data_IF_444050427855
#
_entry.id   IF_444050427855
#
_cell.length_a   1.000
_cell.length_b   1.000
_cell.length_c   1.000
_cell.angle_alpha   90.00
_cell.angle_beta   90.00
_cell.angle_gamma   90.00
#
_symmetry.space_group_name_H-M   'P 1'
#
loop_
_entity.id
_entity.type
_entity.pdbx_description
1 polymer ?
#
# COMPACT_ATOMS: atom_id res chain seq x y z
N UNK A 1 29.13 25.24 -33.38
CA UNK A 1 29.90 24.61 -32.35
C UNK A 1 29.61 23.17 -32.48
N UNK A 2 29.46 22.06 -32.51
CA UNK A 2 28.62 20.47 -32.26
C UNK A 2 29.66 19.65 -31.12
N UNK A 3 28.82 19.70 -30.46
CA UNK A 3 28.99 18.36 -29.47
C UNK A 3 28.22 17.13 -29.98
N UNK A 4 29.47 16.30 -30.40
CA UNK A 4 28.92 15.08 -30.79
C UNK A 4 28.28 13.92 -29.20
N UNK A 5 26.93 13.56 -29.59
CA UNK A 5 26.45 12.32 -28.55
C UNK A 5 27.16 10.66 -29.18
N UNK A 6 28.15 10.35 -27.90
CA UNK A 6 28.41 8.95 -28.23
C UNK A 6 27.28 8.18 -27.98
N UNK A 7 26.46 6.90 -28.70
CA UNK A 7 26.07 5.93 -27.96
C UNK A 7 27.53 5.09 -28.13
N UNK A 8 26.88 4.25 -26.64
CA UNK A 8 27.75 3.11 -26.44
C UNK A 8 26.75 2.11 -26.65
N UNK A 9 27.37 0.82 -27.94
CA UNK A 9 26.66 -0.19 -28.58
C UNK A 9 27.31 -0.69 -27.27
N UNK A 10 26.44 -2.37 -27.21
CA UNK A 10 26.82 -3.17 -26.22
C UNK A 10 26.65 -4.26 -27.30
N UNK A 11 27.67 -4.83 -27.68
CA UNK A 11 28.04 -5.96 -28.78
C UNK A 11 27.43 -7.30 -28.17
N UNK A 12 26.44 -7.61 -28.07
CA UNK A 12 26.07 -9.38 -28.07
C UNK A 12 26.94 -10.53 -28.21
N UNK A 13 28.32 -10.62 -27.73
CA UNK A 13 29.30 -11.77 -28.73
C UNK A 13 28.32 -13.35 -28.49
N UNK A 14 27.73 -13.96 -29.32
CA UNK A 14 26.95 -15.14 -29.10
C UNK A 14 28.31 -16.38 -29.17
N UNK A 15 28.07 -17.49 -28.01
CA UNK A 15 28.36 -18.69 -28.22
C UNK A 15 29.42 -18.89 -28.49
N UNK A 16 29.91 -19.80 -27.73
CA UNK A 16 31.15 -21.31 -27.60
C UNK A 16 30.56 -22.53 -26.54
N UNK A 17 30.51 -23.93 -27.02
CA UNK A 17 29.74 -24.75 -26.26
C UNK A 17 31.05 -24.90 -25.18
N UNK A 18 30.73 -25.27 -24.41
CA UNK A 18 31.16 -25.83 -23.13
C UNK A 18 31.59 -27.45 -23.33
N UNK A 19 33.34 -27.74 -23.32
CA UNK A 19 33.72 -29.00 -23.43
C UNK A 19 32.81 -29.79 -22.50
N UNK A 20 32.35 -31.46 -23.27
CA UNK A 20 31.79 -32.02 -22.23
C UNK A 20 33.40 -32.79 -21.84
N UNK A 21 33.30 -32.71 -19.99
CA UNK A 21 34.39 -33.85 -19.97
C UNK A 21 34.10 -35.15 -19.34
N UNK A 22 35.03 -35.93 -19.48
CA UNK A 22 34.88 -37.37 -19.41
C UNK A 22 35.09 -37.66 -18.22
N UNK A 23 34.58 -39.35 -17.66
CA UNK A 23 34.47 -39.54 -16.55
C UNK A 23 35.94 -39.44 -15.52
N UNK A 24 37.28 -39.50 -16.10
CA UNK A 24 38.16 -40.18 -15.53
C UNK A 24 38.99 -39.29 -14.71
N UNK A 25 38.62 -37.48 -14.76
CA UNK A 25 39.11 -36.80 -13.69
C UNK A 25 38.89 -35.88 -12.78
N UNK A 26 37.32 -36.63 -12.62
CA UNK A 26 36.64 -36.46 -11.16
C UNK A 26 37.45 -37.22 -10.32
N UNK A 27 38.40 -37.57 -9.85
CA UNK A 27 39.41 -38.67 -8.68
C UNK A 27 40.13 -37.58 -8.11
N UNK A 28 40.19 -36.66 -9.08
CA UNK A 28 41.94 -36.16 -8.33
C UNK A 28 41.59 -34.46 -7.67
N UNK A 29 40.27 -34.20 -7.37
CA UNK A 29 39.69 -33.02 -6.39
C UNK A 29 39.56 -33.20 -5.47
N UNK A 30 39.34 -34.61 -5.08
CA UNK A 30 38.58 -34.89 -3.53
C UNK A 30 39.97 -34.55 -2.33
N UNK A 31 41.07 -34.00 -2.29
CA UNK A 31 41.94 -34.57 -1.20
C UNK A 31 42.81 -32.84 -0.87
N UNK A 32 42.16 -31.91 -1.26
CA UNK A 32 43.18 -30.72 -0.75
C UNK A 32 42.16 -29.46 0.28
N UNK A 33 41.09 -30.14 0.97
CA UNK A 33 40.49 -29.18 1.92
C UNK A 33 40.60 -29.60 3.27
N UNK A 34 41.36 -30.06 3.59
CA UNK A 34 41.92 -30.38 5.13
C UNK A 34 43.43 -29.63 5.32
N UNK A 35 42.86 -28.63 5.42
CA UNK A 35 43.97 -27.33 5.61
C UNK A 35 43.14 -26.99 7.07
N UNK A 36 43.90 -26.64 7.77
CA UNK A 36 43.57 -26.18 9.35
C UNK A 36 43.39 -24.49 9.41
N UNK A 37 41.86 -24.47 9.80
CA UNK A 37 41.77 -22.81 9.76
C UNK A 37 43.01 -22.09 11.00
N UNK A 38 43.73 -21.87 10.46
CA UNK A 38 44.46 -20.56 10.83
C UNK A 38 43.73 -19.54 11.01
N UNK A 39 42.82 -18.80 11.65
CA UNK A 39 42.74 -17.30 11.58
C UNK A 39 44.01 -16.24 12.56
N UNK A 40 44.65 -16.77 11.03
CA UNK A 40 45.70 -15.03 10.45
C UNK A 40 45.22 -13.67 10.34
N UNK A 41 44.57 -12.27 11.01
CA UNK A 41 44.76 -11.91 10.75
C UNK A 41 45.29 -11.31 9.78
N UNK A 42 44.35 -11.17 8.46
CA UNK A 42 44.96 -10.12 7.49
C UNK A 42 43.78 -8.97 6.85
N UNK A 43 44.43 -8.02 7.23
CA UNK A 43 43.47 -6.23 7.07
C UNK A 43 42.70 -7.05 5.39
N UNK A 44 41.84 -6.72 4.86
CA UNK A 44 41.20 -6.85 3.00
C UNK A 44 41.05 -7.99 2.91
N UNK A 45 40.90 -8.94 2.79
CA UNK A 45 40.44 -10.59 2.17
C UNK A 45 38.79 -10.83 2.91
N UNK A 46 37.89 -11.12 1.92
CA UNK A 46 36.43 -11.17 2.51
C UNK A 46 36.46 -12.62 3.07
N UNK A 47 35.80 -12.80 4.34
CA UNK A 47 35.95 -14.22 5.39
C UNK A 47 34.89 -14.89 4.77
N UNK A 48 35.13 -16.00 4.57
CA UNK A 48 34.75 -16.77 3.79
C UNK A 48 33.09 -17.21 5.09
N UNK A 49 31.96 -17.08 3.96
CA UNK A 49 30.37 -18.08 4.64
C UNK A 49 29.89 -16.49 5.25
N UNK A 50 30.60 -15.46 5.30
CA UNK A 50 29.80 -13.77 5.52
C UNK A 50 29.61 -12.97 4.36
N UNK A 51 28.67 -12.26 4.10
CA UNK A 51 28.24 -11.45 4.14
C UNK A 51 27.33 -10.63 4.70
N UNK A 52 27.45 -9.03 4.36
CA UNK A 52 26.53 -8.14 4.70
C UNK A 52 25.37 -7.42 3.76
N UNK A 53 24.10 -7.52 4.34
CA UNK A 53 22.71 -6.83 4.14
C UNK A 53 22.04 -6.00 5.13
N UNK A 54 22.00 -4.73 4.90
CA UNK A 54 21.36 -3.59 5.26
C UNK A 54 22.21 -3.55 6.64
N UNK A 55 23.59 -3.26 6.72
CA UNK A 55 24.71 -3.49 7.84
C UNK A 55 24.54 -4.14 8.81
N UNK A 56 23.86 -5.31 8.46
CA UNK A 56 24.30 -6.43 9.51
C UNK A 56 24.67 -7.63 8.99
N UNK A 57 25.96 -8.54 9.89
CA UNK A 57 26.59 -9.37 9.31
C UNK A 57 25.40 -10.64 9.57
N UNK A 58 25.55 -12.08 8.23
CA UNK A 58 24.75 -13.10 7.67
C UNK A 58 25.93 -14.20 7.74
N UNK A 59 25.67 -15.44 8.66
CA UNK A 59 26.50 -16.42 7.95
C UNK A 59 26.06 -17.11 6.56
N UNK A 60 26.27 -17.44 5.70
CA UNK A 60 25.55 -18.11 4.72
C UNK A 60 26.63 -19.34 4.07
N UNK A 61 26.19 -20.69 4.67
CA UNK A 61 27.22 -21.76 3.76
C UNK A 61 25.85 -22.83 3.07
N UNK A 62 26.69 -23.46 1.84
CA UNK A 62 25.92 -24.54 1.08
C UNK A 62 25.85 -25.94 1.26
N UNK A 63 24.46 -26.67 1.86
CA UNK A 63 24.55 -27.97 2.47
C UNK A 63 25.13 -28.72 1.35
N UNK A 64 25.82 -29.85 1.79
CA UNK A 64 26.76 -30.63 1.01
C UNK A 64 25.42 -31.68 0.08
N UNK A 65 25.44 -31.68 -1.07
CA UNK A 65 24.54 -32.35 -2.10
C UNK A 65 23.51 -33.50 -1.58
N UNK A 66 24.72 -34.74 -0.81
CA UNK A 66 23.51 -35.73 -0.79
C UNK A 66 22.75 -35.24 0.90
N UNK A 67 23.01 -34.36 1.31
CA UNK A 67 22.23 -33.94 2.85
C UNK A 67 20.94 -33.05 2.04
N UNK A 68 21.24 -32.28 0.94
CA UNK A 68 19.95 -31.55 0.64
C UNK A 68 18.73 -31.90 0.18
N UNK A 69 18.61 -33.17 -0.02
CA UNK A 69 17.04 -34.10 0.23
C UNK A 69 16.45 -34.18 1.51
N UNK A 70 17.11 -34.55 2.40
CA UNK A 70 17.31 -34.88 3.73
C UNK A 70 16.56 -33.19 4.57
N UNK A 71 17.10 -32.37 3.97
CA UNK A 71 17.33 -30.95 4.96
C UNK A 71 16.14 -30.39 3.71
N UNK A 72 16.15 -30.42 2.65
CA UNK A 72 14.68 -29.62 1.93
C UNK A 72 15.32 -28.44 1.42
N UNK A 73 16.73 -28.15 1.61
CA UNK A 73 17.12 -26.62 1.54
C UNK A 73 18.74 -26.50 0.92
N UNK A 74 18.89 -26.21 -0.30
CA UNK A 74 20.57 -25.93 -0.88
C UNK A 74 21.51 -24.88 0.32
N UNK A 75 20.49 -23.72 0.87
CA UNK A 75 22.17 -22.92 1.46
C UNK A 75 21.18 -23.06 3.09
N UNK A 76 22.06 -22.50 3.80
CA UNK A 76 21.83 -22.22 5.42
C UNK A 76 22.21 -20.78 5.50
N UNK A 77 21.01 -20.17 5.98
CA UNK A 77 21.48 -18.55 6.20
C UNK A 77 21.36 -18.18 7.89
N UNK A 78 21.73 -17.05 8.31
CA UNK A 78 21.77 -17.05 9.75
C UNK A 78 22.22 -15.58 10.04
N UNK A 79 20.85 -15.20 10.51
CA UNK A 79 21.87 -13.42 10.68
C UNK A 79 23.13 -13.29 12.24
N UNK A 80 23.74 -13.38 12.28
CA UNK A 80 24.82 -12.82 13.03
C UNK A 80 24.06 -11.70 14.41
N UNK A 81 23.42 -11.21 13.84
CA UNK A 81 22.58 -9.38 14.42
C UNK A 81 23.67 -9.06 15.31
N UNK A 82 25.34 -8.39 14.22
CA UNK A 82 25.97 -7.62 14.11
C UNK A 82 26.18 -7.05 13.34
N UNK A 83 26.88 -5.67 13.49
CA UNK A 83 27.30 -4.96 12.37
C UNK A 83 28.59 -5.15 12.56
N UNK A 84 29.41 -5.36 13.54
CA UNK A 84 31.37 -5.34 13.56
C UNK A 84 31.36 -6.51 13.19
N UNK A 85 32.44 -6.59 12.14
CA UNK A 85 32.98 -7.62 11.31
C UNK A 85 33.90 -8.55 12.18
N UNK A 86 34.40 -8.45 13.21
CA UNK A 86 35.42 -8.77 13.67
C UNK A 86 34.44 -9.77 14.97
N UNK A 87 33.39 -9.11 15.79
CA UNK A 87 32.41 -9.67 16.38
C UNK A 87 31.78 -11.20 15.27
N UNK A 88 31.51 -10.81 14.07
CA UNK A 88 30.77 -11.44 12.91
C UNK A 88 31.41 -12.25 12.82
N UNK A 89 32.96 -12.38 12.67
CA UNK A 89 33.96 -13.98 12.64
C UNK A 89 33.86 -14.20 13.55
N UNK A 90 34.27 -14.10 15.21
CA UNK A 90 34.14 -14.88 16.28
C UNK A 90 33.08 -15.21 16.64
N UNK A 91 31.75 -14.97 16.18
CA UNK A 91 30.30 -15.64 16.40
C UNK A 91 30.44 -16.55 15.20
N UNK A 92 31.29 -16.61 13.90
CA UNK A 92 30.71 -17.77 13.15
C UNK A 92 31.21 -18.76 13.04
N UNK A 93 32.52 -18.59 13.54
CA UNK A 93 33.64 -19.78 13.76
C UNK A 93 32.85 -20.85 14.71
N UNK A 94 32.63 -20.70 15.69
CA UNK A 94 31.86 -22.21 16.51
C UNK A 94 30.89 -22.59 15.66
N UNK A 95 29.70 -21.91 14.81
CA UNK A 95 28.68 -22.40 14.40
C UNK A 95 29.47 -23.43 12.92
N UNK A 96 30.02 -22.79 12.38
CA UNK A 96 30.87 -23.29 10.98
C UNK A 96 31.15 -24.64 11.20
N UNK A 97 32.19 -24.46 12.76
CA UNK A 97 32.93 -25.67 13.09
C UNK A 97 31.72 -27.38 13.38
N UNK A 98 30.54 -26.56 14.13
CA UNK A 98 29.57 -27.76 14.58
C UNK A 98 28.99 -27.34 13.51
N UNK A 99 28.50 -27.34 12.52
CA UNK A 99 28.13 -27.73 11.00
C UNK A 99 28.77 -28.55 10.58
N UNK A 100 30.03 -28.12 10.59
CA UNK A 100 30.86 -28.72 9.57
C UNK A 100 30.71 -30.99 10.84
N UNK A 101 30.83 -30.78 11.62
CA UNK A 101 31.04 -31.33 12.32
C UNK A 101 29.72 -32.76 12.20
N UNK A 102 28.25 -31.81 12.25
CA UNK A 102 27.00 -32.82 12.24
C UNK A 102 26.59 -32.69 10.51
N UNK A 103 27.27 -32.53 9.36
CA UNK A 103 27.24 -33.16 8.42
C UNK A 103 28.23 -33.80 7.94
N UNK A 104 29.51 -34.15 8.66
CA UNK A 104 29.99 -35.48 8.61
C UNK A 104 28.95 -36.49 9.37
N UNK A 105 28.62 -36.28 10.60
CA UNK A 105 27.99 -37.31 11.06
C UNK A 105 26.94 -37.83 11.03
N UNK A 106 25.77 -37.00 10.00
CA UNK A 106 24.82 -37.04 8.87
C UNK A 106 25.07 -37.57 7.41
N UNK A 107 26.34 -37.73 7.20
CA UNK A 107 27.05 -38.51 5.99
C UNK A 107 27.09 -40.22 5.91
N UNK A 108 27.43 -40.16 6.94
CA UNK A 108 28.10 -41.55 7.86
C UNK A 108 27.29 -41.90 8.61
N UNK A 109 26.68 -41.79 9.58
CA UNK A 109 25.64 -42.43 10.56
C UNK A 109 24.39 -42.08 10.28
N UNK A 110 23.50 -43.02 10.14
CA UNK A 110 21.50 -42.78 10.67
C UNK A 110 21.43 -42.80 12.32
N UNK A 111 21.00 -41.23 12.04
CA UNK A 111 20.92 -41.02 13.57
C UNK A 111 19.30 -40.66 13.86
N UNK A 112 19.13 -41.26 15.19
CA UNK A 112 17.71 -40.47 15.71
C UNK A 112 18.13 -39.30 17.05
N UNK A 113 18.54 -37.99 16.86
CA UNK A 113 18.92 -37.64 17.19
C UNK A 113 19.36 -35.82 17.27
N UNK A 114 18.52 -35.21 18.53
CA UNK A 114 18.44 -33.65 18.24
C UNK A 114 19.87 -32.93 18.18
N UNK A 115 20.16 -32.32 17.15
CA UNK A 115 21.14 -31.82 17.18
C UNK A 115 21.65 -30.19 16.21
N UNK A 116 22.60 -29.44 16.62
CA UNK A 116 22.64 -28.23 15.61
C UNK A 116 22.12 -27.81 14.60
N UNK A 117 21.22 -29.12 13.85
CA UNK A 117 20.39 -28.32 12.86
C UNK A 117 19.14 -28.01 13.79
N UNK A 118 18.80 -28.63 14.68
CA UNK A 118 17.38 -27.94 15.14
C UNK A 118 17.59 -26.68 15.78
N UNK A 119 19.17 -26.14 15.95
CA UNK A 119 19.77 -24.75 16.80
C UNK A 119 19.40 -23.88 15.31
N UNK A 120 19.50 -24.12 13.96
CA UNK A 120 19.69 -23.78 12.94
C UNK A 120 18.27 -23.18 12.02
N UNK A 121 17.30 -24.65 12.46
CA UNK A 121 15.72 -24.45 12.11
C UNK A 121 15.42 -23.71 13.26
N UNK A 122 14.45 -23.02 12.56
CA UNK A 122 13.54 -21.91 13.39
C UNK A 122 12.57 -23.37 14.14
N UNK A 123 12.35 -23.80 15.58
CA UNK A 123 11.25 -24.08 15.58
C UNK A 123 10.24 -23.65 14.17
N UNK A 124 9.48 -24.76 13.86
CA UNK A 124 8.30 -25.04 13.09
C UNK A 124 7.05 -23.88 13.77
N UNK A 125 7.33 -23.01 13.61
CA UNK A 125 6.23 -22.10 13.96
C UNK A 125 5.19 -22.92 13.02
N UNK A 126 4.20 -23.60 13.53
CA UNK A 126 2.86 -24.47 12.56
C UNK A 126 2.59 -23.47 11.62
N UNK A 127 2.77 -23.82 10.13
CA UNK A 127 2.36 -22.95 9.18
C UNK A 127 0.69 -22.48 9.44
N UNK A 128 0.85 -21.37 9.30
CA UNK A 128 -1.31 -21.11 9.54
C UNK A 128 -1.74 -21.37 8.46
N UNK A 129 -3.23 -22.02 8.49
CA UNK A 129 -4.18 -21.86 7.78
C UNK A 129 -4.44 -20.41 7.11
N UNK A 130 -5.24 -19.71 5.91
CA UNK A 130 -5.51 -18.71 5.42
C UNK A 130 -6.30 -18.14 6.27
N UNK A 131 -7.04 -18.63 7.74
CA UNK A 131 -8.11 -18.20 8.54
C UNK A 131 -7.15 -17.30 9.72
N UNK A 132 -6.26 -18.51 9.92
CA UNK A 132 -5.21 -17.84 11.17
C UNK A 132 -4.37 -16.68 10.66
N UNK A 133 -4.11 -16.79 9.38
CA UNK A 133 -2.92 -15.95 8.83
C UNK A 133 -3.77 -14.77 8.67
N UNK A 134 -5.55 -14.79 8.55
CA UNK A 134 -6.14 -13.42 8.27
C UNK A 134 -6.49 -12.73 9.93
N UNK A 135 -6.22 -13.73 10.84
CA UNK A 135 -6.87 -12.71 12.10
C UNK A 135 -5.37 -11.99 12.50
N UNK A 136 -3.73 -13.20 11.91
CA UNK A 136 -2.59 -12.19 12.67
C UNK A 136 -1.99 -10.68 11.64
N UNK A 137 -2.82 -11.05 10.54
CA UNK A 137 -2.78 -9.83 9.52
C UNK A 137 -3.80 -8.87 10.31
N UNK A 138 -5.15 -8.82 10.48
CA UNK A 138 -5.74 -7.91 11.12
C UNK A 138 -5.09 -7.68 12.26
N UNK A 139 -4.68 -8.09 13.44
CA UNK A 139 -3.88 -7.63 14.60
C UNK A 139 -2.91 -6.48 13.96
N UNK A 140 -1.75 -7.41 13.26
CA UNK A 140 -0.11 -6.53 12.76
C UNK A 140 -0.66 -5.19 12.32
N UNK A 141 -2.07 -5.07 11.38
CA UNK A 141 -2.90 -4.00 11.53
C UNK A 141 -3.23 -2.63 12.32
N UNK A 142 -3.33 -3.20 13.47
CA UNK A 142 -3.66 -2.27 14.67
C UNK A 142 -5.23 -2.05 14.29
N UNK A 143 -5.64 -2.36 13.41
CA UNK A 143 -7.59 -2.25 12.72
C UNK A 143 -8.34 -3.68 13.27
N UNK A 144 -8.25 -4.14 13.93
CA UNK A 144 -8.89 -5.40 14.03
C UNK A 144 -10.53 -4.95 14.86
N UNK A 145 -10.15 -4.16 15.28
CA UNK A 145 -11.53 -3.43 15.79
C UNK A 145 -12.39 -3.14 14.80
N UNK A 146 -12.06 -2.39 13.36
CA UNK A 146 -12.27 -1.60 12.79
C UNK A 146 -13.24 -2.27 11.98
N UNK A 147 -14.45 -2.55 12.06
CA UNK A 147 -15.33 -3.12 11.14
C UNK A 147 -15.45 -2.43 9.68
N UNK A 148 -15.52 -1.39 9.51
CA UNK A 148 -14.86 -0.96 8.34
C UNK A 148 -13.99 -1.38 7.27
N UNK A 149 -12.93 -1.92 8.36
CA UNK A 149 -11.36 -2.64 7.55
C UNK A 149 -11.80 -4.02 7.67
N UNK A 150 -12.21 -4.86 8.63
CA UNK A 150 -11.97 -6.05 9.04
C UNK A 150 -12.89 -6.85 8.13
N UNK A 151 -14.46 -6.27 7.95
CA UNK A 151 -15.68 -6.69 7.08
C UNK A 151 -15.43 -6.80 5.67
N UNK A 152 -14.86 -6.57 5.08
CA UNK A 152 -14.46 -6.15 3.45
C UNK A 152 -13.30 -7.35 3.26
N UNK A 153 -12.03 -7.40 3.87
CA UNK A 153 -11.18 -8.43 4.15
C UNK A 153 -11.60 -9.96 4.33
N UNK A 154 -12.57 -9.76 5.97
CA UNK A 154 -13.47 -11.36 5.91
C UNK A 154 -14.35 -11.66 4.42
N UNK A 155 -15.10 -10.76 3.95
CA UNK A 155 -15.79 -11.65 3.09
C UNK A 155 -14.76 -11.95 1.58
N UNK A 156 -13.86 -11.35 1.51
CA UNK A 156 -12.96 -11.86 0.36
C UNK A 156 -12.24 -12.78 1.03
N UNK A 157 -11.62 -13.12 1.93
CA UNK A 157 -11.38 -14.57 2.65
C UNK A 157 -12.28 -15.70 2.77
N UNK A 158 -13.60 -15.37 2.94
CA UNK A 158 -14.68 -16.26 3.49
C UNK A 158 -15.01 -16.96 2.12
N UNK A 159 -15.00 -16.10 1.10
CA UNK A 159 -14.91 -16.47 -0.12
C UNK A 159 -13.99 -17.42 -0.92
N UNK A 160 -13.20 -17.20 -1.02
CA UNK A 160 -11.88 -17.90 -0.98
C UNK A 160 -11.59 -19.29 -0.48
N UNK A 161 -12.40 -19.24 1.30
CA UNK A 161 -12.46 -20.45 1.95
C UNK A 161 -13.72 -21.66 1.71
N UNK A 162 -14.83 -20.97 0.84
CA UNK A 162 -15.95 -21.61 0.91
C UNK A 162 -15.74 -22.12 -0.81
N UNK A 163 -14.98 -21.72 -1.39
CA UNK A 163 -14.40 -22.13 -2.82
C UNK A 163 -13.44 -23.52 -2.75
N UNK A 164 -12.37 -23.13 -1.83
CA UNK A 164 -11.38 -24.21 -2.22
C UNK A 164 -10.78 -24.66 -0.47
N UNK A 165 -11.66 -24.58 0.29
CA UNK A 165 -11.53 -24.97 1.77
C UNK A 165 -10.55 -24.25 2.35
N UNK A 166 -10.35 -24.10 3.89
CA UNK A 166 -9.19 -23.19 4.64
C UNK A 166 -7.97 -24.09 5.00
N UNK A 167 -7.59 -24.31 3.93
CA UNK A 167 -5.80 -24.85 3.90
C UNK A 167 -4.71 -24.23 4.35
N UNK A 168 -4.14 -24.90 4.82
CA UNK A 168 -2.67 -24.36 5.13
C UNK A 168 -1.98 -23.53 3.49
N UNK A 169 -1.26 -22.60 3.80
CA UNK A 169 -0.88 -21.53 3.14
C UNK A 169 -0.18 -21.85 1.92
N UNK A 170 0.61 -23.14 1.96
CA UNK A 170 1.54 -23.66 1.11
C UNK A 170 0.56 -24.44 0.19
N UNK A 171 -0.65 -24.62 0.89
CA UNK A 171 -1.84 -26.00 0.22
C UNK A 171 -2.24 -25.18 -0.80
N UNK A 172 -2.33 -24.17 -0.96
CA UNK A 172 -2.87 -23.00 -1.57
C UNK A 172 -2.25 -23.16 -3.00
N UNK A 173 -3.06 -23.81 -4.50
CA UNK A 173 -2.48 -24.00 -5.99
C UNK A 173 -2.67 -22.27 -6.61
N UNK A 174 -2.01 -22.46 -7.74
CA UNK A 174 -2.30 -21.39 -8.72
C UNK A 174 -3.94 -21.42 -9.53
N UNK A 175 -4.11 -23.04 -9.76
CA UNK A 175 -5.58 -23.19 -9.83
C UNK A 175 -6.34 -22.59 -8.67
N UNK A 176 -6.16 -23.10 -7.70
CA UNK A 176 -7.27 -22.18 -6.40
C UNK A 176 -7.37 -20.46 -6.85
N UNK A 177 -6.12 -20.00 -6.77
CA UNK A 177 -6.56 -18.65 -7.34
C UNK A 177 -6.91 -18.16 -8.78
N UNK A 178 -7.05 -18.71 -9.47
CA UNK A 178 -7.51 -18.63 -11.12
C UNK A 178 -9.03 -19.29 -10.91
N UNK A 179 -9.11 -19.88 -10.12
CA UNK A 179 -10.85 -20.18 -9.85
C UNK A 179 -11.22 -19.23 -9.36
N UNK A 180 -10.52 -19.03 -8.42
CA UNK A 180 -10.98 -17.68 -7.58
C UNK A 180 -11.48 -16.38 -8.73
N UNK A 181 -10.40 -15.95 -9.22
CA UNK A 181 -10.67 -14.95 -10.35
C UNK A 181 -11.39 -15.16 -10.76
N UNK A 182 -12.03 -16.31 -11.70
CA UNK A 182 -12.73 -16.71 -12.42
C UNK A 182 -14.43 -16.76 -11.85
N UNK A 183 -14.29 -17.07 -10.72
CA UNK A 183 -15.93 -16.91 -9.93
C UNK A 183 -15.87 -15.23 -9.93
N UNK A 184 -15.46 -14.25 -9.53
CA UNK A 184 -15.71 -13.15 -9.67
C UNK A 184 -15.75 -12.27 -10.76
N UNK A 185 -14.88 -12.77 -11.97
CA UNK A 185 -15.30 -12.74 -13.35
C UNK A 185 -16.86 -12.64 -13.55
N UNK A 186 -17.04 -14.33 -13.51
CA UNK A 186 -18.79 -14.90 -13.83
C UNK A 186 -19.72 -14.02 -13.14
N UNK A 187 -19.82 -13.62 -11.76
CA UNK A 187 -20.49 -12.62 -11.09
C UNK A 187 -20.28 -11.33 -11.94
N UNK A 188 -19.91 -10.74 -12.92
CA UNK A 188 -19.69 -9.50 -13.48
C UNK A 188 -19.09 -8.19 -12.71
N UNK A 189 -18.76 -8.21 -11.62
CA UNK A 189 -17.94 -7.65 -11.04
C UNK A 189 -16.76 -6.94 -11.52
N UNK A 190 -16.99 -5.30 -11.70
CA UNK A 190 -15.89 -4.64 -11.84
C UNK A 190 -14.14 -5.32 -12.00
N UNK A 191 -13.92 -4.87 -12.87
CA UNK A 191 -12.12 -5.73 -12.72
C UNK A 191 -11.17 -5.19 -11.53
N UNK A 192 -11.91 -3.49 -11.19
CA UNK A 192 -10.73 -2.99 -10.57
C UNK A 192 -11.23 -3.82 -8.74
N UNK A 193 -12.86 -4.02 -9.24
CA UNK A 193 -13.08 -4.91 -7.44
C UNK A 193 -12.31 -6.40 -7.64
N UNK A 194 -11.99 -7.39 -8.78
CA UNK A 194 -11.85 -8.46 -8.95
C UNK A 194 -10.06 -8.20 -8.64
N UNK A 195 -9.61 -7.39 -9.31
CA UNK A 195 -7.81 -6.95 -8.88
C UNK A 195 -7.78 -6.74 -7.30
N UNK A 196 -8.57 -5.88 -6.94
CA UNK A 196 -9.06 -5.63 -4.88
C UNK A 196 -8.56 -7.03 -4.28
N UNK A 197 -10.06 -7.96 -4.49
CA UNK A 197 -10.11 -8.78 -3.65
C UNK A 197 -8.38 -9.75 -3.73
N UNK A 198 -8.65 -10.18 -5.10
CA UNK A 198 -6.90 -10.54 -4.99
C UNK A 198 -5.94 -10.05 -3.85
N UNK A 199 -5.66 -8.86 -4.58
CA UNK A 199 -4.78 -8.04 -3.55
C UNK A 199 -4.49 -8.17 -2.09
N UNK A 200 -6.01 -8.51 -1.99
CA UNK A 200 -5.98 -8.67 0.03
C UNK A 200 -5.70 -9.96 -0.09
N UNK A 201 -6.38 -10.89 -0.55
CA UNK A 201 -5.51 -12.38 -0.41
C UNK A 201 -3.89 -12.37 -0.28
N UNK A 202 -3.33 -11.54 -1.88
CA UNK A 202 -1.82 -11.84 -1.93
C UNK A 202 -1.15 -11.22 -0.70
N UNK A 203 -1.65 -9.94 -0.55
CA UNK A 203 -1.35 -9.37 0.98
C UNK A 203 -0.85 -10.03 2.18
N UNK A 204 -1.85 -10.44 2.62
CA UNK A 204 -2.45 -11.63 3.71
C UNK A 204 -1.32 -12.70 3.31
N UNK A 205 -0.97 -13.34 2.57
CA UNK A 205 -0.31 -14.57 2.38
C UNK A 205 1.03 -13.92 2.40
N UNK A 206 1.28 -12.92 1.68
CA UNK A 206 2.84 -12.28 1.68
C UNK A 206 3.29 -11.87 3.18
N UNK A 207 2.33 -11.79 4.02
CA UNK A 207 2.38 -10.99 5.53
C UNK A 207 2.82 -12.55 6.01
N UNK A 208 1.62 -13.35 6.30
CA UNK A 208 2.34 -14.80 6.49
C UNK A 208 3.16 -15.12 6.25
N UNK A 209 3.38 -15.70 4.63
CA UNK A 209 5.14 -16.00 4.23
C UNK A 209 6.06 -15.64 4.73
N UNK A 210 6.30 -14.12 5.15
CA UNK A 210 7.16 -13.79 5.68
C UNK A 210 7.21 -13.94 7.28
N UNK A 211 6.48 -14.03 8.43
CA UNK A 211 6.75 -14.20 9.54
C UNK A 211 6.63 -15.52 9.77
N UNK A 212 6.23 -16.73 8.84
CA UNK A 212 5.99 -17.97 9.09
C UNK A 212 7.24 -19.02 8.45
N UNK A 213 8.01 -17.80 7.40
CA UNK A 213 9.35 -18.27 7.05
C UNK A 213 8.64 -19.25 5.82
N UNK A 214 7.79 -19.25 5.15
CA UNK A 214 7.15 -20.28 4.45
C UNK A 214 8.04 -19.67 2.94
N UNK A 215 8.26 -21.06 2.12
CA UNK A 215 9.07 -20.70 1.46
C UNK A 215 8.51 -20.87 0.01
N UNK A 216 7.33 -21.10 -0.02
CA UNK A 216 6.30 -21.12 -1.36
C UNK A 216 5.95 -19.95 -1.91
N UNK A 217 5.72 -20.52 -3.27
CA UNK A 217 5.36 -19.11 -4.11
C UNK A 217 4.13 -18.94 -3.90
N UNK A 218 3.59 -17.47 -3.89
CA UNK A 218 2.28 -17.16 -3.68
C UNK A 218 1.75 -17.48 -4.68
N UNK A 219 0.79 -17.95 -4.70
CA UNK A 219 -0.02 -18.55 -5.68
C UNK A 219 -1.45 -17.44 -6.80
N UNK A 220 -1.33 -16.35 -5.69
CA UNK A 220 -2.07 -14.76 -5.93
C UNK A 220 -1.28 -13.88 -6.48
N UNK A 221 0.08 -13.98 -6.47
CA UNK A 221 0.96 -13.06 -7.17
C UNK A 221 1.07 -13.09 -8.97
N UNK A 222 1.44 -12.06 -9.18
CA UNK A 222 0.87 -11.63 -11.14
C UNK A 222 -0.29 -12.58 -11.60
N UNK A 223 -1.53 -12.06 -11.04
CA UNK A 223 -2.60 -12.70 -11.84
C UNK A 223 -3.05 -12.24 -13.44
N UNK A 224 -3.27 -12.58 -14.09
CA UNK A 224 -3.41 -12.51 -15.47
C UNK A 224 -5.43 -11.73 -15.39
N UNK A 225 -5.19 -11.11 -15.65
CA UNK A 225 -7.09 -10.30 -15.71
C UNK A 225 -7.26 -10.52 -16.85
N UNK A 226 -6.82 -10.70 -18.17
CA UNK A 226 -7.04 -10.59 -19.72
C UNK A 226 -7.73 -9.34 -19.70
N UNK A 227 -8.33 -8.91 -21.47
CA UNK A 227 -8.33 -7.60 -21.73
C UNK A 227 -9.91 -7.19 -21.08
N UNK A 228 -10.05 -7.15 -19.64
CA UNK A 228 -11.09 -6.37 -19.56
C UNK A 228 -11.21 -5.16 -19.23
N UNK A 229 -12.64 -4.31 -19.60
CA UNK A 229 -12.46 -2.72 -19.99
C UNK A 229 -11.86 -2.46 -18.77
N UNK A 230 -11.54 -1.17 -19.16
CA UNK A 230 -10.78 -0.49 -17.82
C UNK A 230 -11.62 0.15 -17.43
N UNK A 231 -10.93 0.13 -15.86
CA UNK A 231 -12.43 1.48 -15.02
C UNK A 231 -12.73 2.27 -15.83
N UNK A 232 -13.49 2.50 -16.01
CA UNK A 232 -14.46 4.08 -16.32
C UNK A 232 -14.13 5.41 -15.63
N UNK A 233 -12.92 6.15 -16.05
CA UNK A 233 -12.32 7.39 -15.43
C UNK A 233 -13.98 8.19 -15.24
N UNK A 234 -13.32 8.55 -13.65
CA UNK A 234 -14.67 9.82 -13.14
C UNK A 234 -14.03 10.74 -14.22
N UNK A 235 -15.46 11.45 -14.60
CA UNK A 235 -15.39 12.78 -15.41
C UNK A 235 -15.48 13.77 -14.24
N UNK A 236 -14.81 14.62 -14.58
CA UNK A 236 -15.48 16.59 -13.68
C UNK A 236 -16.83 16.59 -13.87
N UNK A 237 -17.18 17.42 -13.13
CA UNK A 237 -18.64 18.01 -13.76
C UNK A 237 -18.07 19.28 -14.60
N UNK A 238 -18.73 19.66 -16.03
CA UNK A 238 -18.72 21.13 -16.47
C UNK A 238 -18.80 22.15 -15.63
N UNK A 239 -18.25 23.45 -15.45
CA UNK A 239 -18.87 25.07 -15.25
C UNK A 239 -19.78 25.18 -15.32
N UNK A 240 -20.81 25.07 -16.28
CA UNK A 240 -22.14 25.42 -16.58
C UNK A 240 -22.64 24.26 -15.76
N UNK A 241 -22.74 23.08 -15.95
CA UNK A 241 -23.45 22.74 -14.76
C UNK A 241 -23.78 22.44 -13.33
N UNK A 242 -21.98 22.66 -12.96
CA UNK A 242 -21.81 23.25 -11.71
C UNK A 242 -22.85 24.43 -10.99
N UNK A 243 -22.93 25.47 -11.62
CA UNK A 243 -23.71 26.37 -11.91
C UNK A 243 -24.99 26.22 -11.64
N UNK A 244 -25.54 25.09 -12.37
CA UNK A 244 -26.94 24.91 -12.15
C UNK A 244 -27.15 24.76 -11.22
N UNK A 245 -26.17 23.44 -10.68
CA UNK A 245 -26.79 22.73 -9.46
C UNK A 245 -26.41 23.79 -8.11
N UNK A 246 -25.61 24.76 -8.34
CA UNK A 246 -25.61 25.91 -7.47
C UNK A 246 -26.55 26.98 -7.14
N UNK A 247 -27.39 26.97 -8.27
CA UNK A 247 -28.47 27.87 -8.61
C UNK A 247 -29.08 27.12 -7.71
N UNK A 248 -29.70 25.96 -8.22
CA UNK A 248 -30.30 25.22 -7.39
C UNK A 248 -30.37 24.79 -5.85
N UNK A 249 -29.30 24.59 -5.75
CA UNK A 249 -29.07 24.60 -4.32
C UNK A 249 -29.07 25.62 -3.16
N UNK A 250 -29.04 26.97 -4.11
CA UNK A 250 -29.91 28.37 -3.37
C UNK A 250 -31.32 28.47 -3.59
N UNK A 251 -31.80 27.67 -4.53
CA UNK A 251 -33.35 28.05 -4.51
C UNK A 251 -33.96 27.15 -3.50
N UNK A 252 -33.43 25.88 -3.40
CA UNK A 252 -34.12 24.83 -2.41
C UNK A 252 -33.35 25.59 -0.78
N UNK A 253 -32.35 25.39 -0.72
CA UNK A 253 -32.04 26.33 0.65
C UNK A 253 -32.10 25.27 1.97
N UNK A 254 -31.70 24.12 1.87
CA UNK A 254 -31.52 23.03 3.05
C UNK A 254 -30.61 22.00 3.62
N UNK A 255 -30.36 21.36 4.35
CA UNK A 255 -28.98 20.92 5.13
C UNK A 255 -28.05 20.08 3.95
N UNK A 256 -28.68 19.16 2.95
CA UNK A 256 -28.50 18.48 1.97
C UNK A 256 -28.05 19.54 0.84
N UNK A 257 -28.51 20.86 0.73
CA UNK A 257 -27.79 21.37 -0.54
C UNK A 257 -27.22 22.29 -0.32
N UNK A 258 -26.80 22.78 0.70
CA UNK A 258 -25.77 23.56 1.82
C UNK A 258 -24.44 22.34 1.92
N UNK A 259 -24.54 20.94 1.52
CA UNK A 259 -23.46 20.09 1.46
C UNK A 259 -23.33 20.14 0.40
N UNK A 260 -23.98 19.77 -0.84
CA UNK A 260 -23.47 19.64 -2.16
C UNK A 260 -22.76 21.30 -2.42
N UNK A 261 -23.60 22.24 -1.97
CA UNK A 261 -22.80 23.62 -2.45
C UNK A 261 -21.47 23.56 -1.74
N UNK A 262 -20.89 23.25 -0.69
CA UNK A 262 -19.98 23.67 0.18
C UNK A 262 -18.93 22.20 -0.63
N UNK A 263 -19.51 21.59 -1.30
CA UNK A 263 -18.64 20.82 -1.92
C UNK A 263 -18.02 21.53 -2.98
N UNK A 264 -18.93 21.56 -3.67
CA UNK A 264 -18.98 22.19 -4.92
C UNK A 264 -17.93 23.23 -5.46
N UNK A 265 -17.45 23.94 -4.56
CA UNK A 265 -16.78 25.09 -4.60
C UNK A 265 -14.80 25.25 -3.71
N UNK A 266 -15.30 24.11 -2.63
CA UNK A 266 -13.92 23.63 -1.86
C UNK A 266 -13.38 22.17 -2.46
N UNK A 267 -13.91 21.48 -2.99
CA UNK A 267 -13.17 19.85 -3.47
C UNK A 267 -13.12 19.15 -2.90
N UNK A 268 -13.81 19.04 -1.78
CA UNK A 268 -13.57 18.38 -0.60
C UNK A 268 -14.08 17.13 -0.85
N UNK A 269 -13.69 15.73 0.03
CA UNK A 269 -13.54 14.69 0.50
C UNK A 269 -15.22 14.38 1.03
N UNK A 270 -16.14 13.67 0.49
CA UNK A 270 -17.32 13.77 1.42
C UNK A 270 -17.85 13.71 2.72
N UNK A 271 -17.02 12.52 3.16
CA UNK A 271 -16.37 12.58 4.43
C UNK A 271 -15.82 13.67 5.28
N UNK A 272 -15.28 14.11 4.81
CA UNK A 272 -14.33 15.54 5.31
C UNK A 272 -15.64 16.62 5.40
N UNK A 273 -16.16 16.94 4.15
CA UNK A 273 -17.67 18.42 4.54
C UNK A 273 -18.74 16.82 5.29
N UNK A 274 -18.94 15.86 5.46
CA UNK A 274 -19.85 15.90 5.87
C UNK A 274 -20.02 15.59 7.37
N UNK A 275 -18.89 15.29 7.78
CA UNK A 275 -18.38 15.07 9.05
C UNK A 275 -17.86 16.59 9.75
N UNK A 276 -17.79 17.64 9.14
CA UNK A 276 -17.77 19.30 9.45
C UNK A 276 -18.62 19.67 10.64
N UNK A 277 -17.66 19.78 12.39
CA UNK A 277 -18.04 20.91 13.00
C UNK A 277 -18.34 21.94 13.05
N UNK A 278 -19.06 23.13 13.55
CA UNK A 278 -19.20 24.31 13.91
C UNK A 278 -17.52 24.91 13.97
N UNK A 279 -16.87 24.42 14.52
CA UNK A 279 -15.50 25.02 15.56
C UNK A 279 -14.17 24.74 13.75
N UNK A 280 -14.73 23.30 13.07
CA UNK A 280 -13.83 23.99 11.95
C UNK A 280 -13.93 24.99 11.08
N UNK A 281 -14.74 25.53 11.04
CA UNK A 281 -15.51 26.54 9.99
C UNK A 281 -15.02 28.14 10.56
N UNK A 282 -13.96 28.89 10.09
CA UNK A 282 -13.26 29.93 10.46
C UNK A 282 -14.19 30.96 9.95
N UNK A 283 -15.32 31.60 10.01
CA UNK A 283 -15.97 32.95 9.04
C UNK A 283 -15.52 34.52 9.30
N UNK A 284 -15.41 34.82 10.85
CA UNK A 284 -14.84 36.08 11.38
C UNK A 284 -13.42 36.08 11.22
N UNK A 285 -12.61 35.80 10.07
CA UNK A 285 -10.75 35.59 9.87
C UNK A 285 -11.13 36.77 8.45
N UNK A 286 -10.17 37.31 8.04
CA UNK A 286 -9.59 38.51 6.75
C UNK A 286 -9.74 37.74 5.09
N UNK A 287 -9.83 35.80 5.98
CA UNK A 287 -10.02 34.73 5.21
C UNK A 287 -10.79 33.92 5.28
N UNK A 288 -12.50 33.93 4.83
CA UNK A 288 -13.05 32.53 5.79
C UNK A 288 -12.29 31.47 5.09
N UNK A 289 -12.37 30.44 5.93
CA UNK A 289 -11.91 29.10 5.63
C UNK A 289 -12.39 27.87 6.52
N UNK A 290 -11.84 26.82 6.07
CA UNK A 290 -12.14 25.54 6.87
C UNK A 290 -10.83 25.38 7.46
N UNK A 291 -10.63 25.08 8.43
CA UNK A 291 -9.51 24.38 9.33
C UNK A 291 -10.01 22.82 9.50
N UNK A 292 -9.07 22.01 8.07
CA UNK A 292 -10.22 20.58 8.28
C UNK A 292 -8.62 19.72 8.88
N UNK A 293 -9.32 19.67 10.28
CA UNK A 293 -8.37 18.41 11.13
C UNK A 293 -9.17 16.90 11.60
N UNK A 294 -8.58 16.05 12.26
CA UNK A 294 -9.47 14.98 12.53
C UNK A 294 -9.84 14.89 14.08
N UNK A 295 -11.32 14.62 14.12
CA UNK A 295 -11.53 13.87 14.79
C UNK A 295 -12.02 12.83 15.40
N UNK A 296 -12.63 12.38 16.31
CA UNK A 296 -13.25 11.39 16.70
C UNK A 296 -13.81 10.51 16.02
N UNK A 297 -15.35 11.32 15.18
CA UNK A 297 -16.00 10.93 14.41
C UNK A 297 -15.54 10.80 12.78
N UNK A 298 -14.63 11.37 12.36
CA UNK A 298 -13.87 11.75 11.39
C UNK A 298 -12.82 11.39 11.03
N UNK A 299 -11.87 10.71 10.78
CA UNK A 299 -10.98 10.56 10.40
C UNK A 299 -10.28 10.76 8.97
N UNK A 300 -9.45 11.04 8.72
CA UNK A 300 -8.94 11.64 7.57
C UNK A 300 -7.72 10.17 6.98
N UNK A 301 -7.76 10.40 5.65
CA UNK A 301 -7.18 9.62 4.56
C UNK A 301 -5.69 9.38 4.69
N UNK A 302 -5.21 10.61 4.86
CA UNK A 302 -3.80 10.88 5.03
C UNK A 302 -3.45 12.04 5.80
N UNK A 303 -2.09 12.09 6.52
CA UNK A 303 -1.89 12.93 6.99
C UNK A 303 -1.39 14.15 6.35
N UNK A 304 -1.30 14.53 5.02
CA UNK A 304 -1.49 15.45 4.43
C UNK A 304 -2.94 16.04 4.04
N UNK A 305 -4.24 15.29 4.52
CA UNK A 305 -5.36 15.77 4.56
C UNK A 305 -5.70 16.42 5.20
N UNK A 306 -5.18 16.86 6.56
CA UNK A 306 -5.28 17.99 7.58
C UNK A 306 -4.81 19.08 6.75
N UNK A 307 -5.66 20.25 6.57
CA UNK A 307 -5.38 21.49 6.14
C UNK A 307 -6.52 22.36 6.34
N UNK A 308 -6.11 23.64 5.84
CA UNK A 308 -6.89 24.97 5.44
C UNK A 308 -7.61 25.12 3.86
N UNK A 309 -8.99 25.48 3.54
CA UNK A 309 -9.34 25.51 2.13
C UNK A 309 -9.99 26.85 2.70
N UNK A 310 -9.60 27.71 2.30
CA UNK A 310 -10.53 28.89 1.52
C UNK A 310 -11.56 29.11 1.21
N UNK A 311 -12.49 29.17 1.67
CA UNK A 311 -14.18 29.42 1.08
C UNK A 311 -14.29 30.55 0.15
N UNK A 312 -15.01 30.20 -0.93
CA UNK A 312 -15.44 30.98 -1.86
C UNK A 312 -17.09 30.79 -2.19
N UNK A 313 -17.73 31.71 -2.92
CA UNK A 313 -18.66 31.46 -3.94
C UNK A 313 -20.13 30.58 -2.79
N UNK A 314 -20.24 29.73 -3.44
CA UNK A 314 -21.24 28.79 -2.93
C UNK A 314 -20.79 27.72 -1.61
N UNK A 315 -19.46 27.58 -1.54
CA UNK A 315 -19.10 27.22 -0.54
C UNK A 315 -18.66 27.97 0.62
N UNK A 316 -18.66 29.57 0.29
CA UNK A 316 -18.72 30.32 1.44
C UNK A 316 -20.40 30.75 2.09
N UNK A 317 -21.36 30.50 1.12
CA UNK A 317 -22.81 30.87 1.42
C UNK A 317 -23.29 29.60 2.00
N UNK A 318 -22.77 28.19 1.73
CA UNK A 318 -23.55 26.92 2.44
C UNK A 318 -22.96 27.09 3.38
N UNK A 319 -21.70 27.66 4.01
CA UNK A 319 -20.89 27.00 5.48
C UNK A 319 -21.59 28.21 6.17
N UNK A 320 -21.83 29.33 5.66
CA UNK A 320 -22.82 30.75 6.97
C UNK A 320 -24.52 30.13 6.78
N UNK A 321 -25.06 29.58 5.93
CA UNK A 321 -26.24 28.89 5.78
C UNK A 321 -26.12 27.69 6.86
N UNK A 322 -25.61 26.73 6.68
CA UNK A 322 -24.84 25.80 7.44
C UNK A 322 -25.02 25.67 9.47
N UNK A 323 -23.84 27.05 9.42
CA UNK A 323 -23.52 27.49 10.80
C UNK A 323 -25.00 28.41 11.34
N UNK A 324 -26.01 29.27 10.59
CA UNK A 324 -26.75 29.57 11.20
C UNK A 324 -27.90 28.86 11.38
N UNK A 325 -28.17 27.71 11.31
CA UNK A 325 -29.62 26.81 11.23
C UNK A 325 -28.95 25.65 11.68
N UNK A 326 -27.38 25.59 12.51
CA UNK A 326 -27.31 24.36 13.22
C UNK A 326 -27.33 24.50 14.75
N UNK A 327 -28.20 23.85 15.43
CA UNK A 327 -28.48 24.01 17.11
C UNK A 327 -27.44 22.94 18.04
N UNK A 328 -25.93 22.46 17.16
CA UNK A 328 -25.26 21.36 17.83
C UNK A 328 -23.58 22.22 17.18
N UNK A 329 -22.96 20.98 17.54
CA UNK A 329 -21.42 21.36 17.41
C UNK A 329 -21.06 20.60 15.70
N UNK A 330 -22.56 19.38 15.21
CA UNK A 330 -22.03 19.59 14.03
C UNK A 330 -22.48 20.20 12.53
N UNK A 331 -21.90 20.93 11.62
CA UNK A 331 -22.95 20.93 11.05
C UNK A 331 -23.87 20.71 9.90
N UNK A 332 -23.43 19.18 9.95
CA UNK A 332 -24.08 18.28 9.06
C UNK A 332 -25.44 16.91 9.96
N UNK A 333 -25.91 17.31 11.05
CA UNK A 333 -26.15 16.29 12.17
C UNK A 333 -26.81 15.19 11.89
N UNK A 334 -27.49 15.16 10.68
CA UNK A 334 -27.98 14.31 9.68
C UNK A 334 -27.19 13.40 9.49
N UNK A 335 -25.85 13.62 9.25
CA UNK A 335 -24.72 12.59 8.89
C UNK A 335 -23.77 12.42 10.01
N UNK A 336 -23.71 13.16 11.04
CA UNK A 336 -22.33 12.96 11.99
C UNK A 336 -23.33 12.50 13.87
N UNK A 337 -22.54 11.96 14.17
CA UNK A 337 -23.40 11.83 15.64
C UNK A 337 -21.28 12.07 16.52
N UNK A 338 -21.27 11.90 17.47
CA UNK A 338 -19.93 11.58 18.39
C UNK A 338 -18.89 10.51 17.77
N UNK A 339 -19.84 9.95 17.75
CA UNK A 339 -18.46 8.34 17.37
C UNK A 339 -18.68 8.20 16.17
N UNK A 340 -19.23 8.74 15.09
CA UNK A 340 -19.42 8.48 13.42
C UNK A 340 -19.84 9.20 12.66
N UNK A 341 -19.21 9.19 11.37
CA UNK A 341 -20.00 10.22 10.22
C UNK A 341 -20.51 9.08 9.17
N UNK A 342 -21.53 9.21 8.78
CA UNK A 342 -22.47 8.44 7.59
C UNK A 342 -22.15 9.10 6.57
N UNK A 343 -20.93 9.07 5.80
CA UNK A 343 -20.83 9.66 4.58
C UNK A 343 -21.46 8.31 3.60
N UNK A 344 -21.46 7.20 3.68
CA UNK A 344 -21.77 6.46 2.71
C UNK A 344 -23.32 7.01 2.41
N UNK A 345 -24.21 6.71 3.73
CA UNK A 345 -25.92 7.38 3.54
C UNK A 345 -25.71 8.86 2.68
N UNK A 346 -24.89 10.07 3.31
CA UNK A 346 -24.75 11.09 2.37
C UNK A 346 -24.83 10.72 0.86
N UNK A 347 -23.61 9.78 0.47
CA UNK A 347 -23.40 9.82 -0.54
C UNK A 347 -24.35 9.07 -1.85
N UNK A 348 -25.57 8.24 -0.77
CA UNK A 348 -26.82 7.93 -1.51
C UNK A 348 -27.61 9.00 -2.22
N UNK A 349 -27.85 9.49 -0.68
CA UNK A 349 -28.80 10.95 -0.90
C UNK A 349 -28.71 11.86 -1.87
N UNK A 350 -27.17 12.49 -1.77
CA UNK A 350 -26.85 13.73 -2.70
C UNK A 350 -26.29 13.04 -4.06
N UNK A 351 -25.90 11.85 -4.23
CA UNK A 351 -25.99 11.49 -5.46
C UNK A 351 -27.46 11.23 -6.38
N UNK A 352 -28.40 10.98 -5.62
CA UNK A 352 -29.64 10.46 -6.19
C UNK A 352 -30.11 11.99 -6.86
N UNK A 353 -29.90 13.03 -5.82
CA UNK A 353 -30.41 14.40 -6.58
C UNK A 353 -29.59 14.84 -7.56
N UNK A 354 -28.36 14.68 -7.28
CA UNK A 354 -27.42 15.43 -8.29
C UNK A 354 -27.50 15.03 -9.79
N UNK A 355 -27.83 13.94 -9.74
CA UNK A 355 -27.96 12.96 -11.14
C UNK A 355 -29.29 13.61 -12.13
N UNK A 356 -29.88 14.38 -11.50
CA UNK A 356 -30.66 15.37 -12.29
C UNK A 356 -30.26 16.84 -13.38
N UNK A 357 -28.92 17.25 -12.99
CA UNK A 357 -28.37 18.24 -13.09
C UNK A 357 -27.04 18.16 -13.71
N UNK A 358 -26.37 16.73 -14.15
CA UNK A 358 -24.91 16.25 -14.57
C UNK A 358 -24.95 14.85 -15.22
N UNK A 359 -23.88 15.02 -15.92
CA UNK A 359 -23.55 14.22 -16.70
C UNK A 359 -23.73 12.24 -16.23
N UNK A 360 -24.40 11.73 -16.94
CA UNK A 360 -24.03 10.64 -16.88
C UNK A 360 -22.39 10.07 -16.22
N UNK A 361 -22.50 9.65 -14.75
CA UNK A 361 -20.93 8.72 -14.46
C UNK A 361 -20.69 10.14 -14.11
N UNK A 362 -21.03 11.59 -13.70
CA UNK A 362 -20.77 12.18 -12.64
C UNK A 362 -21.10 11.76 -11.07
N UNK A 363 -20.62 12.38 -10.16
CA UNK A 363 -21.13 12.02 -9.06
C UNK A 363 -20.62 12.92 -8.08
N UNK A 364 -20.70 13.01 -7.05
CA UNK A 364 -20.55 14.26 -5.63
C UNK A 364 -18.67 14.38 -5.89
N UNK A 365 -17.97 13.20 -5.65
CA UNK A 365 -16.71 13.01 -6.00
C UNK A 365 -15.92 13.39 -7.28
N UNK A 366 -16.90 14.14 -8.27
CA UNK A 366 -16.33 14.41 -9.26
C UNK A 366 -16.26 16.10 -9.37
N UNK A 367 -16.99 17.28 -8.39
CA UNK A 367 -16.72 18.27 -7.99
C UNK A 367 -14.96 18.54 -7.61
N UNK A 368 -14.77 17.43 -6.81
CA UNK A 368 -13.07 17.24 -6.04
C UNK A 368 -12.13 17.53 -7.87
N UNK A 369 -12.49 16.28 -8.92
CA UNK A 369 -11.65 16.68 -10.38
C UNK A 369 -11.96 18.01 -10.70
N UNK A 370 -13.43 18.45 -10.71
CA UNK A 370 -13.82 19.55 -11.05
C UNK A 370 -12.77 20.78 -10.49
N UNK A 371 -12.72 20.68 -9.41
CA UNK A 371 -12.29 22.20 -8.64
C UNK A 371 -10.46 21.75 -8.87
N UNK A 372 -9.82 21.02 -9.51
CA UNK A 372 -8.37 20.48 -9.93
C UNK A 372 -8.38 21.25 -11.14
N UNK A 373 -9.46 20.79 -12.44
CA UNK A 373 -9.46 21.02 -13.71
C UNK A 373 -9.55 23.19 -13.57
N UNK A 374 -10.78 23.28 -12.56
CA UNK A 374 -10.61 24.62 -12.68
C UNK A 374 -9.63 25.84 -12.23
N UNK A 375 -9.08 25.00 -11.10
CA UNK A 375 -7.42 25.77 -10.72
C UNK A 375 -6.35 25.77 -11.95
N UNK A 376 -6.29 24.35 -12.15
CA UNK A 376 -5.32 24.44 -13.82
C UNK A 376 -5.82 25.69 -14.69
N UNK A 377 -7.40 25.73 -15.09
CA UNK A 377 -7.95 26.44 -16.08
C UNK A 377 -7.17 28.21 -15.63
N UNK A 378 -7.16 28.49 -14.81
CA UNK A 378 -5.95 29.78 -14.06
C UNK A 378 -4.42 29.46 -13.78
N UNK A 379 -4.51 28.55 -14.41
CA UNK A 379 -2.49 28.27 -14.53
C UNK A 379 -2.09 28.33 -13.04
N UNK A 380 -2.94 27.71 -12.25
CA UNK A 380 -2.63 27.65 -10.59
C UNK A 380 -1.21 26.73 -10.72
N UNK A 381 -0.30 26.83 -9.76
CA UNK A 381 0.84 25.91 -9.41
C UNK A 381 0.31 24.63 -9.14
N UNK A 382 0.99 23.64 -9.44
CA UNK A 382 0.77 21.92 -8.70
C UNK A 382 0.44 21.96 -7.84
N UNK A 383 1.82 22.36 -6.77
CA UNK A 383 1.26 22.10 -5.22
C UNK A 383 0.64 22.97 -4.67
N UNK A 384 0.05 24.16 -5.28
CA UNK A 384 -0.41 25.28 -4.64
C UNK A 384 -2.20 24.52 -4.76
N UNK A 385 -2.53 23.50 -6.09
CA UNK A 385 -3.97 22.49 -6.18
C UNK A 385 -3.88 21.48 -5.32
N UNK A 386 -2.43 21.18 -5.06
CA UNK A 386 -2.22 19.36 -4.09
C UNK A 386 -2.63 20.23 -2.87
N UNK A 387 -2.03 21.37 -2.44
CA UNK A 387 -2.42 21.07 -1.20
C UNK A 387 -3.93 21.96 -0.79
N UNK A 388 -4.61 22.40 -1.36
CA UNK A 388 -6.01 22.85 -1.38
C UNK A 388 -6.62 21.67 -1.72
N UNK A 389 -6.46 20.59 -2.18
CA UNK A 389 -7.13 19.61 -2.88
C UNK A 389 -6.49 18.24 -1.52
N UNK A 390 -5.61 18.89 -0.76
CA UNK A 390 -5.21 17.67 0.04
C UNK A 390 -4.76 16.07 -0.67
N UNK A 391 -3.83 16.37 -2.10
CA UNK A 391 -3.46 15.46 -2.87
C UNK A 391 -1.81 15.64 -2.29
N UNK A 392 -1.26 14.49 -2.57
CA UNK A 392 0.24 14.22 -2.28
C UNK A 392 0.88 14.50 -3.67
N UNK A 393 1.69 15.54 -3.32
CA UNK A 393 2.38 16.31 -4.36
C UNK A 393 3.72 15.29 -4.51
N UNK A 394 4.22 14.89 -5.63
CA UNK A 394 5.36 13.73 -5.75
C UNK A 394 6.93 14.68 -5.94
N UNK A 395 7.85 14.41 -4.98
CA UNK A 395 9.10 14.84 -4.89
C UNK A 395 9.68 15.00 -3.42
N UNK A 396 10.89 14.82 -3.15
CA UNK A 396 11.51 15.33 -1.86
C UNK A 396 11.57 16.51 -1.66
N UNK A 397 11.84 17.45 -2.01
CA UNK A 397 11.56 18.75 -1.70
C UNK A 397 10.24 19.12 -0.95
N UNK A 398 8.64 18.67 -1.32
CA UNK A 398 7.89 19.32 -1.20
C UNK A 398 7.24 18.78 0.57
N UNK A 399 7.85 17.71 1.00
CA UNK A 399 8.21 17.41 2.51
C UNK A 399 8.93 18.53 3.67
N UNK A 400 9.84 19.72 2.79
CA UNK A 400 10.33 20.74 3.65
C UNK A 400 9.02 21.84 3.40
N UNK A 401 9.29 22.29 4.86
CA UNK A 401 8.39 23.35 5.05
C UNK A 401 7.01 23.38 5.49
N UNK A 402 6.24 24.38 5.80
CA UNK A 402 4.92 24.45 6.46
C UNK A 402 3.59 24.43 5.33
N UNK A 403 4.30 24.81 3.98
CA UNK A 403 2.91 24.78 2.58
C UNK A 403 3.35 26.14 2.72
N UNK A 404 1.95 26.50 1.67
CA UNK A 404 1.68 27.96 1.32
C UNK A 404 0.73 28.39 2.41
N UNK A 405 0.77 29.98 2.65
CA UNK A 405 -0.32 30.38 3.26
C UNK A 405 -1.32 30.64 3.10
N UNK A 406 -1.88 30.60 4.23
CA UNK A 406 -3.71 30.84 3.97
C UNK A 406 -4.35 32.04 2.39
N UNK A 407 -3.32 33.20 2.79
CA UNK A 407 -3.67 33.96 1.37
C UNK A 407 -3.13 33.78 0.30
N UNK A 408 -2.12 33.48 0.29
CA UNK A 408 -1.60 32.58 -1.14
C UNK A 408 -3.13 31.82 -1.78
N UNK A 409 -3.48 30.64 -0.80
CA UNK A 409 -4.47 29.80 -1.43
C UNK A 409 -5.61 30.40 -1.74
N UNK A 410 -6.11 31.33 -0.81
CA UNK A 410 -7.15 32.36 -0.90
C UNK A 410 -7.24 33.25 -2.35
N UNK A 411 -6.04 33.45 -2.59
CA UNK A 411 -6.21 34.09 -3.77
C UNK A 411 -6.36 33.28 -5.47
N UNK A 412 -5.68 32.37 -5.39
CA UNK A 412 -5.92 31.33 -6.35
C UNK A 412 -7.30 30.61 -6.29
N UNK A 413 -7.96 30.20 -4.96
CA UNK A 413 -9.20 30.38 -4.71
C UNK A 413 -10.39 31.52 -5.22
N UNK A 414 -10.22 32.51 -5.40
CA UNK A 414 -10.94 33.72 -5.57
C UNK A 414 -10.43 34.01 -7.49
N UNK A 415 -9.71 33.11 -7.97
CA UNK A 415 -9.35 33.65 -9.32
C UNK A 415 -10.59 32.38 -10.32
N UNK A 416 -10.64 31.60 -9.35
CA UNK A 416 -12.01 30.36 -10.14
C UNK A 416 -13.16 30.75 -9.86
N UNK A 417 -13.19 31.67 -8.73
CA UNK A 417 -15.07 32.81 -9.04
C UNK A 417 -15.10 33.19 -10.26
N UNK A 418 -14.21 33.79 -10.65
CA UNK A 418 -14.70 34.50 -12.14
C UNK A 418 -14.44 33.49 -13.52
N UNK A 419 -14.12 32.20 -12.76
CA UNK A 419 -14.51 31.13 -14.51
C UNK A 419 -15.87 31.07 -14.49
N UNK A 420 -17.07 30.97 -13.51
CA UNK A 420 -18.16 30.62 -13.54
C UNK A 420 -19.03 31.77 -14.26
N UNK A 421 -19.16 32.31 -15.38
CA UNK A 421 -19.69 33.80 -16.12
C UNK A 421 -20.95 33.57 -15.55
#
# INVERSE_FOLDING_TARGET
AALRRQRSEVRILSGAPFPILKPAECLRFSCRFYGGYTFGDTMGKPAPYLFQKRGVYYLQKRIPQQLVAKLGRVIIRKSLRTRCRTTAITTAGPILKALDREWHEAMFTIPDGVGVMDFLTKPRISEPTLREATAAYLEMKGKADSVKFTRPIELVVGAIIKQSGNKLLSAYTRNDAIQFRDSLIKRKVSLATVKRNLSVIRSIWNFASREHGINALNPFANMNYGNASEAVRRLPIPSADIRIVQMECQAIDDDIRWLIALISDSGMRLSEAAGLCVSDIQLNTDIPHIKLMEHPWRSLKTPGSTRQIPLIGNSLWAAERAISNTDNQFLFSRYCSDTKCKSDYASNTLNKWLRAYVPDGCVIHSFRHSLRDRLRAVQCPSDIIDQIGGWQTAGVGQGYGDGYKLDVLGEWMARIKGLTP
#
